data_IF_286302193373
#
_entry.id   IF_286302193373
#
_cell.length_a   1.000
_cell.length_b   1.000
_cell.length_c   1.000
_cell.angle_alpha   90.00
_cell.angle_beta   90.00
_cell.angle_gamma   90.00
#
_symmetry.space_group_name_H-M   'P 1'
#
loop_
_entity.id
_entity.type
_entity.pdbx_description
1 polymer ?
#
# COMPACT_ATOMS: atom_id res chain seq x y z
N UNK A 1 14.03 7.39 3.46
CA UNK A 1 14.09 7.45 1.82
C UNK A 1 13.64 8.52 1.28
N UNK A 2 14.20 8.20 -0.26
CA UNK A 2 14.02 9.63 -1.03
C UNK A 2 13.53 11.22 0.32
N UNK A 3 14.52 11.30 0.96
CA UNK A 3 13.82 12.58 1.44
C UNK A 3 13.95 13.88 0.10
N UNK A 4 15.08 14.11 -0.70
CA UNK A 4 14.74 15.40 -1.93
C UNK A 4 13.79 15.04 -2.22
N UNK A 5 13.16 14.32 -3.00
CA UNK A 5 11.63 13.60 -3.71
C UNK A 5 10.36 13.90 -2.92
N UNK A 6 10.56 13.72 -1.44
CA UNK A 6 9.28 13.97 -0.59
C UNK A 6 9.64 15.11 -0.19
N UNK A 7 10.78 15.74 -0.05
CA UNK A 7 11.02 17.51 0.04
C UNK A 7 10.32 18.52 -1.14
N UNK A 8 10.47 17.45 -2.15
CA UNK A 8 9.98 18.37 -3.27
C UNK A 8 8.37 18.52 -3.12
N UNK A 9 7.78 17.43 -2.73
CA UNK A 9 6.24 17.55 -2.70
C UNK A 9 5.73 17.73 -1.46
N UNK A 10 6.88 17.85 -0.17
CA UNK A 10 6.13 18.74 0.60
C UNK A 10 5.91 20.72 0.59
N UNK A 11 7.59 20.59 0.08
CA UNK A 11 7.13 22.32 -0.49
C UNK A 11 6.21 22.44 -1.37
N UNK A 12 5.65 21.58 -2.15
CA UNK A 12 4.42 22.45 -2.86
C UNK A 12 3.24 21.81 -2.04
N UNK A 13 3.40 20.96 -1.39
CA UNK A 13 2.25 21.29 -0.58
C UNK A 13 2.13 22.33 0.47
N UNK A 14 3.29 22.64 1.16
CA UNK A 14 2.94 23.81 1.74
C UNK A 14 2.99 25.60 1.33
N UNK A 15 2.83 24.93 -0.13
CA UNK A 15 2.27 26.67 -0.69
C UNK A 15 1.13 26.57 -1.66
N UNK A 16 0.51 25.32 -1.23
CA UNK A 16 -1.18 25.43 -1.73
C UNK A 16 -1.75 26.51 0.22
N UNK A 17 -3.13 27.38 -0.57
CA UNK A 17 -3.86 27.56 -0.04
C UNK A 17 -4.60 26.54 0.61
N UNK A 18 -5.68 26.66 1.73
CA UNK A 18 -6.83 25.60 2.29
C UNK A 18 -7.90 25.22 1.39
N UNK A 19 -8.35 26.31 0.39
CA UNK A 19 -8.98 25.75 -0.22
C UNK A 19 -8.80 25.52 -1.50
N UNK A 20 -7.10 25.71 -1.80
CA UNK A 20 -7.00 24.45 -3.08
C UNK A 20 -6.44 23.10 -2.33
N UNK A 21 -5.88 22.81 -1.02
CA UNK A 21 -5.73 21.60 -0.77
C UNK A 21 -7.28 21.14 -0.71
N UNK A 22 -8.40 21.52 -0.20
CA UNK A 22 -9.83 21.27 -0.24
C UNK A 22 -10.08 20.55 -1.24
N UNK A 23 -10.16 20.95 -2.10
CA UNK A 23 -9.80 21.20 -4.06
C UNK A 23 -9.05 19.53 -4.86
N UNK A 24 -7.80 20.05 -4.63
CA UNK A 24 -6.68 18.82 -4.94
C UNK A 24 -7.35 17.70 -4.18
N UNK A 25 -7.72 17.91 -2.58
CA UNK A 25 -7.61 16.32 -2.21
C UNK A 25 -8.64 15.77 -2.13
N UNK A 26 -9.84 16.54 -2.79
CA UNK A 26 -11.39 15.94 -2.64
C UNK A 26 -11.92 15.83 -1.31
N UNK A 27 -11.88 17.01 -0.22
CA UNK A 27 -11.96 16.88 1.24
C UNK A 27 -12.71 18.07 1.74
N UNK A 28 -13.52 17.99 3.02
CA UNK A 28 -13.66 19.12 3.34
C UNK A 28 -12.94 20.30 4.08
N UNK A 29 -13.34 21.66 4.12
CA UNK A 29 -12.69 22.48 4.54
C UNK A 29 -12.04 21.94 5.82
N UNK A 30 -12.79 21.79 6.88
CA UNK A 30 -12.13 21.14 8.29
C UNK A 30 -10.59 20.41 8.03
N UNK A 31 -11.11 19.49 6.90
CA UNK A 31 -9.85 18.10 6.75
C UNK A 31 -8.68 19.35 6.10
N UNK A 32 -8.88 20.02 4.88
CA UNK A 32 -8.06 20.83 4.46
C UNK A 32 -7.13 21.53 5.19
N UNK A 33 -7.74 22.65 6.28
CA UNK A 33 -7.30 23.10 7.33
C UNK A 33 -6.41 22.41 8.57
N UNK A 34 -6.55 20.95 8.94
CA UNK A 34 -5.65 20.08 9.38
C UNK A 34 -4.70 19.82 8.74
N UNK A 35 -4.85 19.28 7.25
CA UNK A 35 -3.85 19.09 6.94
C UNK A 35 -2.76 20.12 6.32
N UNK A 36 -3.00 21.41 6.55
CA UNK A 36 -2.37 22.40 5.83
C UNK A 36 -1.33 22.84 7.26
N UNK A 37 -2.09 22.74 8.22
CA UNK A 37 -1.25 22.68 9.65
C UNK A 37 -0.47 22.01 9.83
N UNK A 38 -0.79 20.48 8.90
CA UNK A 38 0.53 19.65 8.86
C UNK A 38 1.57 19.84 7.99
N UNK A 39 1.45 20.14 7.02
CA UNK A 39 2.03 20.74 6.12
C UNK A 39 3.32 21.63 6.50
N UNK A 40 2.43 22.95 7.61
CA UNK A 40 3.50 24.16 7.74
C UNK A 40 4.27 23.42 9.14
N UNK A 41 3.90 22.63 9.80
CA UNK A 41 4.70 22.21 10.79
C UNK A 41 5.21 21.05 10.59
N UNK A 42 5.84 20.23 9.53
CA UNK A 42 5.94 19.50 9.38
C UNK A 42 7.08 18.91 10.04
N UNK A 43 8.07 19.43 10.32
CA UNK A 43 9.24 19.17 10.71
C UNK A 43 9.39 19.18 12.24
N UNK A 44 7.89 19.74 13.05
CA UNK A 44 7.82 19.71 14.31
C UNK A 44 6.72 18.44 14.67
N UNK A 45 6.30 17.86 13.69
CA UNK A 45 5.05 16.67 14.64
C UNK A 45 5.88 15.61 14.61
N UNK A 46 5.25 15.58 16.09
CA UNK A 46 5.18 13.66 16.36
C UNK A 46 5.38 12.81 15.05
N UNK A 47 6.63 11.29 15.03
CA UNK A 47 6.67 10.85 14.31
C UNK A 47 5.88 9.60 15.21
N UNK A 48 5.83 8.35 13.92
CA UNK A 48 5.44 7.05 14.22
C UNK A 48 5.87 5.79 12.99
N UNK A 49 6.09 4.84 13.63
CA UNK A 49 6.48 3.75 12.61
C UNK A 49 5.45 3.43 11.63
N UNK A 50 5.64 3.84 10.54
CA UNK A 50 4.24 3.57 9.14
C UNK A 50 3.11 2.42 9.46
N UNK A 51 3.74 1.31 9.41
CA UNK A 51 2.77 0.24 10.17
C UNK A 51 1.12 0.87 11.22
N UNK A 52 2.26 1.43 12.21
CA UNK A 52 1.53 1.67 13.36
C UNK A 52 0.86 2.88 13.19
N UNK A 53 1.12 3.66 11.93
CA UNK A 53 0.33 5.26 11.82
C UNK A 53 -0.50 4.92 10.61
N UNK A 54 -0.73 4.01 9.78
CA UNK A 54 -1.65 3.81 8.97
C UNK A 54 -2.94 3.43 9.28
N UNK A 55 -3.95 3.81 9.03
CA UNK A 55 -5.04 3.77 9.50
C UNK A 55 -6.94 3.07 8.65
N UNK A 56 -7.43 2.64 8.62
CA UNK A 56 -8.09 1.85 6.94
C UNK A 56 -8.30 0.38 7.44
N UNK A 57 -9.28 -0.11 6.55
CA UNK A 57 -9.79 -1.18 6.24
C UNK A 57 -9.20 -2.06 5.97
N UNK A 58 -7.77 -1.96 4.96
CA UNK A 58 -6.43 -2.60 5.34
C UNK A 58 -5.89 -2.83 6.06
N UNK A 59 -4.89 -1.57 6.77
CA UNK A 59 -4.09 -1.79 8.29
C UNK A 59 -5.02 -2.89 9.56
N UNK A 60 -6.20 -1.81 9.56
CA UNK A 60 -7.07 -1.90 10.79
C UNK A 60 -7.04 -3.74 11.10
N UNK A 61 -7.37 -4.87 9.25
CA UNK A 61 -7.43 -6.19 9.73
C UNK A 61 -6.28 -6.68 9.72
N UNK A 62 -5.14 -6.32 9.74
CA UNK A 62 -3.59 -6.47 9.92
C UNK A 62 -3.64 -6.81 11.12
N UNK A 63 -4.28 -6.25 12.56
CA UNK A 63 -4.09 -6.55 13.94
C UNK A 63 -2.96 -6.71 14.15
N UNK A 64 -2.27 -5.32 13.89
CA UNK A 64 -0.73 -5.36 13.89
C UNK A 64 -0.07 -5.47 15.54
N UNK A 65 -1.26 -4.81 16.19
CA UNK A 65 -0.85 -4.73 17.97
C UNK A 65 -0.94 -6.54 18.52
N UNK A 66 -2.10 -7.36 17.38
CA UNK A 66 -1.68 -8.65 18.34
C UNK A 66 -0.41 -9.45 17.04
N UNK A 67 0.40 -8.73 16.46
CA UNK A 67 1.61 -9.75 15.92
C UNK A 67 2.73 -9.78 16.79
N UNK A 68 3.80 -11.18 16.99
CA UNK A 68 4.68 -11.61 17.50
C UNK A 68 5.79 -10.23 17.02
N UNK A 69 6.94 -10.19 18.21
CA UNK A 69 8.18 -9.68 17.42
C UNK A 69 8.68 -9.79 16.15
N UNK A 70 8.30 -11.39 16.06
CA UNK A 70 9.24 -12.05 14.92
C UNK A 70 8.07 -11.95 13.78
N UNK A 71 6.29 -11.75 13.94
CA UNK A 71 6.01 -11.58 12.71
C UNK A 71 6.46 -10.12 11.87
N UNK A 72 6.63 -9.35 13.44
CA UNK A 72 6.68 -7.90 13.03
C UNK A 72 8.18 -8.04 12.36
N UNK A 73 9.11 -8.58 12.39
CA UNK A 73 10.41 -8.68 12.26
C UNK A 73 10.59 -8.79 10.63
N UNK A 74 9.95 -10.21 10.53
CA UNK A 74 9.24 -10.50 8.97
C UNK A 74 8.42 -10.31 7.64
N UNK A 75 7.18 -8.96 8.79
CA UNK A 75 7.14 -8.02 7.55
C UNK A 75 7.99 -7.13 7.31
N UNK A 76 8.69 -6.44 8.44
CA UNK A 76 9.77 -5.24 8.57
C UNK A 76 10.65 -5.81 7.30
N UNK A 77 11.16 -7.07 6.72
CA UNK A 77 12.04 -7.71 5.73
C UNK A 77 10.85 -7.74 4.27
N UNK A 78 9.48 -8.15 4.65
CA UNK A 78 8.60 -8.28 3.54
C UNK A 78 7.49 -7.35 2.95
N UNK A 79 7.57 -6.73 3.89
CA UNK A 79 6.21 -6.03 2.75
C UNK A 79 6.65 -4.18 3.19
N UNK A 80 6.07 -4.03 1.77
CA UNK A 80 6.36 -2.49 1.24
C UNK A 80 4.90 -1.49 1.55
N UNK A 81 4.73 -0.75 1.86
CA UNK A 81 3.52 -0.10 1.98
C UNK A 81 4.09 1.27 1.15
N UNK A 82 3.09 1.37 0.10
CA UNK A 82 3.50 1.96 -0.91
C UNK A 82 2.85 3.43 -0.79
N UNK A 83 3.61 4.65 -0.90
CA UNK A 83 2.81 6.42 0.10
C UNK A 83 2.47 7.36 -1.43
N UNK A 84 1.95 8.36 -1.30
CA UNK A 84 2.01 9.00 -1.95
C UNK A 84 3.08 10.50 -1.51
N UNK A 85 3.47 10.46 -0.53
CA UNK A 85 4.40 11.62 0.01
C UNK A 85 5.97 10.92 0.08
N UNK A 86 5.60 9.69 0.22
CA UNK A 86 7.49 9.11 1.05
C UNK A 86 7.78 7.73 -0.14
N UNK A 87 6.60 7.70 -1.68
CA UNK A 87 7.21 7.12 -2.50
C UNK A 87 6.93 5.73 -1.98
N UNK A 88 7.95 5.09 -1.18
CA UNK A 88 7.20 3.18 -0.54
C UNK A 88 8.16 3.31 0.49
N UNK A 89 7.74 2.56 1.81
CA UNK A 89 8.04 2.68 3.06
C UNK A 89 8.05 1.06 3.63
N UNK A 90 9.15 0.27 4.84
CA UNK A 90 8.87 -0.44 5.26
C UNK A 90 8.48 -0.38 6.04
N UNK A 91 7.79 -1.17 6.74
CA UNK A 91 6.85 -1.22 8.27
C UNK A 91 7.29 -0.37 9.49
N UNK A 92 8.60 -0.02 9.64
CA UNK A 92 8.98 0.08 11.18
C UNK A 92 9.47 1.98 10.22
N UNK A 93 9.42 2.10 8.86
CA UNK A 93 10.03 3.70 8.63
C UNK A 93 8.99 4.22 9.22
N UNK A 94 9.83 5.39 9.75
CA UNK A 94 9.32 6.43 10.77
C UNK A 94 8.71 7.68 9.70
N UNK A 95 7.04 8.20 9.39
CA UNK A 95 6.41 9.13 9.00
C UNK A 95 6.12 9.89 9.74
N UNK A 96 5.63 11.37 9.53
CA UNK A 96 4.70 12.06 10.41
C UNK A 96 3.19 12.25 9.92
N UNK A 97 1.86 12.76 10.50
CA UNK A 97 0.89 12.82 9.60
C UNK A 97 0.69 13.88 8.22
N UNK A 98 0.31 13.52 7.47
CA UNK A 98 -0.06 14.05 6.42
C UNK A 98 -0.97 12.93 5.64
N UNK A 99 -1.51 13.96 4.62
CA UNK A 99 -2.89 13.51 3.54
C UNK A 99 -2.38 13.07 2.10
N UNK A 100 -1.86 12.62 1.19
CA UNK A 100 -1.60 12.65 -0.37
C UNK A 100 -1.82 11.23 -0.50
N UNK A 101 -3.29 10.90 -1.42
CA UNK A 101 -3.44 9.78 -2.14
C UNK A 101 -2.94 10.13 -3.40
N UNK A 102 -2.24 9.08 -4.38
CA UNK A 102 -1.53 8.85 -5.26
C UNK A 102 -2.81 9.21 -6.10
N UNK A 103 -3.29 9.12 -6.50
CA UNK A 103 -4.52 10.39 -7.36
C UNK A 103 -4.22 11.59 -7.73
N UNK A 104 -3.83 11.97 -6.51
CA UNK A 104 -4.29 13.29 -6.24
C UNK A 104 -2.85 14.38 -7.32
N UNK A 105 -3.41 15.16 -7.88
CA UNK A 105 -2.45 15.75 -8.93
C UNK A 105 -1.85 17.06 -8.06
N UNK A 106 -0.50 17.45 -7.83
CA UNK A 106 0.15 18.72 -7.59
C UNK A 106 0.07 19.68 -8.85
N UNK A 107 0.25 20.21 -9.06
CA UNK A 107 -0.13 21.19 -10.21
C UNK A 107 0.02 20.01 -11.74
N UNK A 108 1.48 20.19 -12.09
CA UNK A 108 1.81 19.73 -13.15
C UNK A 108 2.06 17.87 -12.70
N UNK A 109 2.29 17.62 -11.69
CA UNK A 109 2.99 16.46 -10.92
C UNK A 109 2.16 15.64 -10.88
N UNK A 110 2.05 14.80 -11.58
CA UNK A 110 1.44 13.34 -11.75
C UNK A 110 2.09 12.34 -10.82
N UNK A 111 1.79 11.83 -9.17
CA UNK A 111 2.44 11.57 -8.39
C UNK A 111 2.51 9.57 -9.10
N UNK A 112 1.97 9.33 -9.60
CA UNK A 112 2.61 7.82 -10.16
C UNK A 112 3.78 7.77 -11.03
N UNK A 113 3.67 8.95 -11.79
CA UNK A 113 4.77 8.76 -12.67
C UNK A 113 6.23 9.89 -11.84
N UNK A 114 5.78 10.06 -10.98
CA UNK A 114 6.95 11.01 -10.24
C UNK A 114 7.17 9.82 -9.47
N UNK A 115 6.94 9.06 -9.17
CA UNK A 115 7.32 7.94 -7.99
C UNK A 115 7.68 6.76 -9.22
N UNK A 116 7.30 6.63 -10.63
CA UNK A 116 7.42 5.24 -10.65
C UNK A 116 8.55 4.29 -11.14
N UNK A 117 10.03 5.19 -11.86
CA UNK A 117 11.28 4.63 -11.63
C UNK A 117 11.72 4.55 -10.26
N UNK A 118 11.61 5.35 -9.11
CA UNK A 118 12.49 4.90 -8.06
C UNK A 118 11.88 4.04 -7.06
N UNK A 119 10.42 3.66 -7.04
CA UNK A 119 10.04 2.75 -6.37
C UNK A 119 10.12 1.52 -7.24
N UNK A 120 9.76 1.56 -8.46
CA UNK A 120 10.78 0.42 -9.07
C UNK A 120 11.78 0.01 -9.06
N UNK A 121 12.53 0.61 -9.09
CA UNK A 121 14.32 0.79 -9.02
C UNK A 121 14.64 -0.21 -7.42
N UNK A 122 14.06 0.76 -6.53
CA UNK A 122 13.94 0.05 -5.06
C UNK A 122 13.26 -1.32 -5.17
N UNK A 123 12.21 -2.09 -5.67
CA UNK A 123 11.66 -3.11 -5.08
C UNK A 123 12.57 -3.74 -5.71
N UNK A 124 13.14 -3.63 -7.33
CA UNK A 124 13.95 -4.42 -7.82
C UNK A 124 15.06 -4.52 -6.91
N UNK A 125 15.92 -3.66 -6.25
CA UNK A 125 17.36 -3.77 -4.98
C UNK A 125 16.39 -4.27 -3.97
N UNK A 126 15.34 -4.56 -3.70
CA UNK A 126 15.01 -5.15 -2.38
C UNK A 126 15.00 -6.72 -2.88
N UNK A 127 14.47 -6.96 -3.77
CA UNK A 127 14.24 -8.59 -4.12
C UNK A 127 15.57 -9.20 -4.57
N UNK A 128 16.38 -8.58 -5.22
CA UNK A 128 17.59 -8.97 -5.51
C UNK A 128 18.39 -9.58 -4.25
N UNK A 129 18.09 -9.28 -3.21
CA UNK A 129 18.81 -9.53 -1.97
C UNK A 129 17.63 -10.67 -1.34
N UNK A 130 16.38 -11.15 -1.37
CA UNK A 130 15.37 -12.13 -1.13
C UNK A 130 15.90 -13.90 -1.95
N UNK A 131 15.52 -14.31 -1.23
CA UNK A 131 16.14 -16.30 -1.73
C UNK A 131 14.44 -16.31 -2.51
N UNK A 132 13.64 -15.82 -2.06
CA UNK A 132 12.78 -15.80 -3.38
C UNK A 132 11.97 -14.87 -3.33
N UNK A 133 11.97 -14.55 -5.35
CA UNK A 133 12.17 -13.45 -5.74
C UNK A 133 10.68 -12.84 -6.68
N UNK A 134 10.13 -12.99 -5.98
CA UNK A 134 8.58 -12.39 -6.76
C UNK A 134 8.20 -11.05 -5.75
N UNK A 135 7.13 -10.42 -6.30
CA UNK A 135 6.25 -9.53 -5.45
C UNK A 135 4.98 -9.62 -6.06
N UNK A 136 4.03 -10.04 -4.49
CA UNK A 136 3.31 -9.87 -4.19
C UNK A 136 2.25 -8.64 -4.10
N UNK A 137 1.74 -8.79 -5.12
CA UNK A 137 0.66 -7.07 -5.03
C UNK A 137 -0.30 -7.31 -4.26
N UNK A 138 -0.81 -6.95 -3.08
CA UNK A 138 -1.78 -6.82 -2.58
C UNK A 138 -2.17 -5.41 -2.62
N UNK A 139 -1.55 -4.19 -3.01
CA UNK A 139 -1.87 -3.25 -3.20
C UNK A 139 -3.50 -2.37 -3.90
N UNK A 140 -4.19 -1.43 -3.87
CA UNK A 140 -5.10 -1.02 -5.26
C UNK A 140 -4.80 -1.00 -6.34
N UNK A 141 -5.31 -0.87 -7.50
CA UNK A 141 -4.84 -0.43 -8.78
C UNK A 141 -4.10 1.17 -8.65
N UNK A 142 -4.68 1.94 -8.22
CA UNK A 142 -4.16 3.45 -7.65
C UNK A 142 -2.92 2.84 -6.86
N UNK A 143 -2.38 2.63 -6.08
CA UNK A 143 -1.11 2.80 -5.71
C UNK A 143 -0.59 1.41 -6.16
N UNK A 144 -0.73 0.43 -6.89
CA UNK A 144 -0.02 -0.50 -7.79
C UNK A 144 0.51 -0.34 -8.98
N UNK A 145 -0.29 1.22 -9.57
CA UNK A 145 0.43 1.86 -10.85
C UNK A 145 1.70 2.35 -10.53
N UNK A 146 1.98 2.84 -9.25
CA UNK A 146 3.98 3.25 -9.43
C UNK A 146 4.38 2.37 -9.72
N UNK A 147 4.44 0.77 -9.72
CA UNK A 147 5.01 0.06 -10.39
C UNK A 147 5.17 -0.23 -11.71
N UNK A 148 6.02 -0.05 -12.38
CA UNK A 148 6.35 -0.02 -13.80
C UNK A 148 6.71 -1.61 -14.65
N UNK A 149 5.92 -2.10 -14.92
CA UNK A 149 6.21 -3.77 -14.89
C UNK A 149 7.05 -4.16 -15.60
N UNK A 150 7.03 -3.72 -17.16
CA UNK A 150 7.90 -3.48 -17.85
C UNK A 150 10.00 -3.00 -17.43
N UNK A 151 9.68 -2.38 -15.97
CA UNK A 151 10.97 -2.31 -15.53
C UNK A 151 11.46 -3.20 -14.28
N UNK A 152 10.03 -4.04 -13.99
CA UNK A 152 10.46 -5.15 -12.30
C UNK A 152 11.23 -6.27 -13.33
N UNK A 153 11.81 -6.72 -12.54
CA UNK A 153 13.32 -7.53 -12.87
C UNK A 153 12.47 -8.97 -12.46
N UNK A 154 11.60 -9.14 -11.59
CA UNK A 154 11.10 -10.65 -11.22
C UNK A 154 9.48 -10.77 -11.25
N UNK A 155 9.49 -11.79 -11.15
CA UNK A 155 7.76 -12.35 -10.99
C UNK A 155 6.87 -11.32 -9.96
N UNK A 156 5.88 -10.33 -10.89
CA UNK A 156 4.59 -9.87 -10.27
C UNK A 156 3.19 -10.68 -10.07
N UNK A 157 2.62 -11.11 -8.88
CA UNK A 157 2.00 -11.97 -8.58
C UNK A 157 0.76 -10.90 -7.53
N UNK A 158 -0.31 -10.62 -8.89
CA UNK A 158 -1.73 -9.48 -8.29
C UNK A 158 -2.18 -10.76 -7.47
N UNK A 159 -2.86 -10.09 -6.43
CA UNK A 159 -4.21 -10.95 -5.57
C UNK A 159 -5.16 -10.25 -5.70
N UNK A 160 -6.03 -10.88 -6.06
CA UNK A 160 -7.84 -10.23 -6.15
C UNK A 160 -8.26 -11.26 -4.97
N UNK A 161 -9.56 -10.29 -4.64
CA UNK A 161 -10.70 -10.86 -3.51
C UNK A 161 -11.99 -10.16 -4.86
N UNK A 162 -12.66 -11.52 -5.31
CA UNK A 162 -13.72 -10.88 -5.70
C UNK A 162 -14.98 -11.95 -4.65
N UNK A 163 -16.15 -11.14 -4.95
CA UNK A 163 -17.75 -11.55 -4.53
C UNK A 163 -18.24 -12.01 -5.59
N UNK A 164 -19.25 -13.32 -5.51
CA UNK A 164 -20.07 -13.48 -6.84
C UNK A 164 -21.64 -13.09 -5.99
N UNK A 165 -21.74 -12.46 -7.06
CA UNK A 165 -23.29 -12.06 -6.96
C UNK A 165 -24.15 -11.99 -8.05
N UNK A 166 -25.35 -13.34 -8.08
CA UNK A 166 -25.97 -14.13 -8.93
C UNK A 166 -25.30 -14.20 -10.07
N UNK A 167 -24.45 -14.84 -9.93
CA UNK A 167 -23.15 -15.26 -10.67
C UNK A 167 -22.16 -15.14 -11.58
N UNK A 168 -22.12 -13.60 -11.14
CA UNK A 168 -21.57 -12.26 -11.74
C UNK A 168 -20.15 -12.41 -10.40
N UNK A 169 -19.23 -12.40 -10.91
CA UNK A 169 -17.80 -12.44 -9.81
C UNK A 169 -17.18 -10.95 -10.11
N UNK A 170 -17.50 -9.93 -8.69
CA UNK A 170 -17.26 -8.15 -8.98
C UNK A 170 -16.40 -8.18 -7.80
N UNK A 171 -15.63 -7.01 -7.60
CA UNK A 171 -14.97 -6.86 -6.31
C UNK A 171 -15.48 -5.75 -5.91
N UNK A 172 -15.86 -5.72 -4.06
CA UNK A 172 -16.86 -5.04 -3.54
C UNK A 172 -15.59 -4.84 -2.61
N UNK A 173 -14.92 -2.95 -3.02
CA UNK A 173 -13.85 -2.36 -1.94
C UNK A 173 -13.29 -2.07 -1.30
N UNK A 174 -14.67 -2.16 -0.30
CA UNK A 174 -14.25 -2.70 1.21
C UNK A 174 -14.06 -3.82 1.47
N UNK A 175 -14.47 -4.78 0.98
CA UNK A 175 -14.28 -6.23 1.35
C UNK A 175 -12.75 -6.50 0.77
N UNK A 176 -12.61 -6.42 -0.38
CA UNK A 176 -11.47 -6.71 -0.74
C UNK A 176 -10.34 -5.89 0.10
N UNK A 177 -10.08 -4.62 0.96
CA UNK A 177 -9.45 -4.10 1.55
C UNK A 177 -9.19 -4.69 2.81
N UNK A 178 -10.29 -5.09 3.58
CA UNK A 178 -10.12 -6.11 4.50
C UNK A 178 -9.54 -7.43 4.23
N UNK A 179 -9.85 -8.08 3.25
CA UNK A 179 -9.47 -9.21 2.76
C UNK A 179 -7.52 -9.25 2.70
N UNK A 180 -7.57 -8.02 1.76
CA UNK A 180 -6.01 -7.96 2.05
C UNK A 180 -5.04 -7.68 3.00
N UNK A 181 -5.96 -6.99 4.37
CA UNK A 181 -5.18 -7.02 5.23
C UNK A 181 -5.30 -8.36 6.47
N UNK A 182 -6.25 -9.20 5.90
CA UNK A 182 -6.32 -10.27 6.56
C UNK A 182 -5.57 -11.12 5.97
N UNK A 183 -5.09 -11.29 4.62
CA UNK A 183 -4.04 -12.17 3.80
C UNK A 183 -2.63 -11.72 4.27
N UNK A 184 -2.21 -9.92 4.64
CA UNK A 184 -0.96 -9.80 5.64
C UNK A 184 -0.70 -10.17 6.86
N UNK A 185 -1.68 -10.19 7.43
CA UNK A 185 -1.61 -11.48 8.70
C UNK A 185 -1.24 -12.43 8.54
N UNK A 186 -1.86 -13.18 7.69
CA UNK A 186 -1.56 -14.84 7.89
C UNK A 186 -0.46 -14.75 6.88
N UNK A 187 -0.18 -14.08 6.23
CA UNK A 187 1.87 -13.89 5.96
C UNK A 187 2.63 -13.90 7.06
N UNK A 188 2.36 -13.04 7.68
CA UNK A 188 2.98 -12.55 8.94
C UNK A 188 3.09 -13.47 9.73
N UNK A 189 1.96 -13.64 10.19
CA UNK A 189 1.89 -15.25 11.83
C UNK A 189 2.81 -16.50 10.95
N UNK A 190 2.13 -17.10 9.74
CA UNK A 190 3.00 -18.36 9.31
C UNK A 190 3.98 -18.55 8.48
N UNK A 191 4.82 -16.86 8.40
CA UNK A 191 5.98 -16.14 8.13
C UNK A 191 5.90 -17.06 6.21
N UNK A 192 5.31 -17.12 6.22
CA UNK A 192 4.82 -17.19 4.13
C UNK A 192 5.65 -16.19 3.54
N UNK A 193 6.66 -16.96 2.55
CA UNK A 193 7.24 -16.69 1.63
C UNK A 193 7.48 -17.51 0.65
N UNK A 194 6.56 -17.72 -0.32
CA UNK A 194 5.78 -18.38 -1.18
C UNK A 194 4.29 -18.27 -1.84
N UNK A 195 3.88 -18.00 -2.93
CA UNK A 195 2.78 -17.87 -3.68
C UNK A 195 1.87 -18.69 -3.46
N UNK A 196 2.69 -20.29 -3.77
CA UNK A 196 1.98 -21.13 -3.65
C UNK A 196 1.39 -21.50 -2.17
N UNK A 197 1.92 -20.98 -0.95
CA UNK A 197 1.39 -21.57 0.53
C UNK A 197 0.39 -20.54 0.76
N UNK A 198 -0.11 -19.61 -0.45
CA UNK A 198 -1.29 -18.69 -0.33
C UNK A 198 -2.60 -18.94 -1.04
N UNK A 199 -2.23 -20.21 -1.76
CA UNK A 199 -3.70 -20.96 -1.95
C UNK A 199 -4.25 -21.70 -1.02
N UNK A 200 -3.57 -22.02 -0.05
CA UNK A 200 -4.37 -22.09 1.68
C UNK A 200 -4.92 -21.21 1.90
N UNK A 201 -5.05 -19.66 1.78
CA UNK A 201 -5.69 -18.78 2.56
C UNK A 201 -7.01 -19.03 2.42
N UNK A 202 -7.71 -19.05 3.64
CA UNK A 202 -9.33 -18.81 3.82
C UNK A 202 -9.59 -18.00 4.67
N UNK A 203 -9.88 -16.95 4.51
CA UNK A 203 -10.52 -15.55 5.53
C UNK A 203 -11.86 -15.24 5.06
N UNK A 204 -12.76 -14.61 5.88
CA UNK A 204 -13.69 -13.88 5.33
C UNK A 204 -14.33 -14.54 4.35
N UNK A 205 -14.19 -15.41 4.55
CA UNK A 205 -15.53 -16.06 3.65
C UNK A 205 -14.86 -16.16 2.22
N UNK A 206 -13.50 -15.72 1.97
CA UNK A 206 -13.20 -15.86 0.76
C UNK A 206 -11.82 -17.25 0.70
N UNK A 207 -12.22 -17.81 -0.90
CA UNK A 207 -11.68 -19.07 -0.79
C UNK A 207 -10.60 -19.02 -2.74
N UNK A 208 -9.45 -19.94 -2.59
CA UNK A 208 -8.53 -19.67 -3.50
C UNK A 208 -9.69 -20.44 -4.89
N UNK A 209 -9.54 -19.59 -5.99
CA UNK A 209 -10.01 -20.43 -7.25
C UNK A 209 -9.25 -21.22 -8.28
N UNK A 210 -8.89 -22.10 -8.41
CA UNK A 210 -7.76 -22.81 -9.16
C UNK A 210 -8.44 -22.10 -10.87
N UNK A 211 -9.74 -22.34 -11.22
CA UNK A 211 -10.69 -21.99 -12.65
C UNK A 211 -10.14 -20.23 -12.71
N UNK A 212 -10.20 -19.59 -11.71
CA UNK A 212 -10.03 -18.27 -12.45
C UNK A 212 -8.69 -17.61 -11.95
N UNK A 213 -7.87 -18.46 -11.62
CA UNK A 213 -6.07 -17.91 -11.25
C UNK A 213 -5.03 -18.46 -12.05
N UNK A 214 -4.03 -18.13 -12.07
CA UNK A 214 -2.49 -18.04 -12.83
C UNK A 214 -1.79 -18.21 -12.29
N UNK A 215 -0.16 -18.25 -12.69
CA UNK A 215 0.64 -18.32 -12.29
C UNK A 215 1.08 -16.76 -11.81
N UNK A 216 0.64 -16.03 -12.60
CA UNK A 216 0.70 -14.33 -12.09
C UNK A 216 -0.69 -13.52 -11.25
N UNK A 217 -1.69 -14.41 -11.28
CA UNK A 217 -2.81 -13.81 -10.60
C UNK A 217 -3.85 -14.81 -9.71
N UNK A 218 -3.69 -14.50 -8.30
CA UNK A 218 -4.41 -15.31 -7.35
C UNK A 218 -5.63 -14.72 -7.29
N UNK A 219 -6.81 -15.58 -7.53
CA UNK A 219 -8.13 -15.24 -7.36
C UNK A 219 -8.76 -15.55 -6.71
N UNK A 220 -9.26 -14.92 -5.41
CA UNK A 220 -9.73 -15.48 -4.04
C UNK A 220 -11.60 -14.97 -3.91
N UNK A 221 -12.19 -16.01 -3.98
CA UNK A 221 -13.73 -15.72 -4.26
C UNK A 221 -15.00 -16.25 -2.92
N UNK A 222 -15.57 -14.90 -3.23
CA UNK A 222 -16.32 -15.50 -1.94
C UNK A 222 -17.97 -15.58 -2.17
N UNK A 223 -18.01 -17.02 -1.82
CA UNK A 223 -19.57 -17.04 -2.34
C UNK A 223 -20.94 -16.20 -2.10
#
# INVERSE_FOLDING_TARGET
MFLTLTNKLLSTLQSYSENQLSKIMNISAKLAHINKERFKDFDNQESKAAIFAYAGDVFNNIHIEKLTNHALNFLQSHLLIISGLYGVLKPLDTIKPYRLEMATKLNEINLTNFWQDEVTNYINKILAKQENKYLLNLASQEYSSVINPNKLKYQLVNVHFKENRNGKLSTIGINAKKARGAMVKVIANNLIDSPELLKNFSYLGYAFSTKHSSDNELVFIKS
#
